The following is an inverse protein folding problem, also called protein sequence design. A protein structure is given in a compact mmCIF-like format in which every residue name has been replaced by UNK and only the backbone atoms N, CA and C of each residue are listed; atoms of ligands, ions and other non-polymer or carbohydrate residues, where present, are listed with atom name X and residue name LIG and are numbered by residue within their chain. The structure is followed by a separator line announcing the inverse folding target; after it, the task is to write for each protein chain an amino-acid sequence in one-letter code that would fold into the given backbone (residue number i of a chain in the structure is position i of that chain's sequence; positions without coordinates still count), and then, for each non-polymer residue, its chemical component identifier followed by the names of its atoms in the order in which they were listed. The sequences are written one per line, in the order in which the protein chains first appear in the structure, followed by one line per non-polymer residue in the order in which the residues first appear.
data_IF_427033746193
#
_entry.id   IF_427033746193
#
_cell.length_a   1.000
_cell.length_b   1.000
_cell.length_c   1.000
_cell.angle_alpha   90.00
_cell.angle_beta   90.00
_cell.angle_gamma   90.00
#
_symmetry.space_group_name_H-M   'P 1'
#
loop_
_entity.id
_entity.type
_entity.pdbx_description
1 polymer ?
#
# COMPACT_ATOMS: atom_id res chain seq x y z
N UNK A 1 14.22 -4.61 -3.53
CA UNK A 1 13.95 -4.30 -2.27
C UNK A 1 12.60 -3.54 -1.80
N UNK A 2 11.52 -3.70 -1.08
CA UNK A 2 10.33 -3.27 -0.71
C UNK A 2 10.42 -2.58 0.34
N UNK A 3 10.12 -1.03 0.75
CA UNK A 3 9.72 -0.29 2.09
C UNK A 3 8.51 0.31 2.04
N UNK A 4 8.52 -0.04 3.45
CA UNK A 4 6.80 0.32 3.97
C UNK A 4 7.07 2.02 4.21
N UNK A 5 6.12 2.66 3.27
CA UNK A 5 6.29 4.25 3.47
C UNK A 5 5.73 4.93 4.18
N UNK A 6 5.32 4.17 5.34
CA UNK A 6 5.07 5.01 6.86
C UNK A 6 6.13 4.77 7.66
N UNK A 7 6.99 3.57 8.12
CA UNK A 7 7.84 3.82 8.97
C UNK A 7 9.60 3.44 8.29
N UNK A 8 9.33 3.82 6.65
CA UNK A 8 11.01 3.05 5.76
C UNK A 8 11.58 2.29 6.43
N UNK A 9 10.87 1.16 6.85
CA UNK A 9 11.78 0.02 7.27
C UNK A 9 11.67 -0.94 6.03
N UNK A 10 12.12 -2.06 5.86
CA UNK A 10 12.54 -3.11 4.62
C UNK A 10 11.18 -4.27 5.00
N UNK A 11 10.64 -4.07 3.79
CA UNK A 11 10.07 -5.32 3.64
C UNK A 11 10.48 -6.63 2.78
N UNK A 12 10.52 -7.85 3.07
CA UNK A 12 11.55 -8.88 2.92
C UNK A 12 10.02 -9.27 2.10
N UNK A 13 10.58 -10.00 0.62
CA UNK A 13 10.35 -10.22 -0.46
C UNK A 13 9.42 -11.54 -0.02
N UNK A 14 9.46 -12.63 1.16
CA UNK A 14 9.23 -13.71 1.55
C UNK A 14 7.78 -12.90 2.03
N UNK A 15 7.83 -11.81 2.84
CA UNK A 15 6.12 -11.40 4.11
C UNK A 15 5.84 -10.16 2.88
N UNK A 16 5.77 -9.71 1.30
CA UNK A 16 5.35 -9.51 0.54
C UNK A 16 3.76 -9.57 0.74
N UNK A 17 3.36 -10.81 1.00
CA UNK A 17 1.98 -11.22 0.88
C UNK A 17 1.21 -11.25 2.17
N UNK A 18 2.16 -10.66 3.13
CA UNK A 18 1.30 -10.28 4.51
C UNK A 18 1.28 -8.78 4.86
N UNK A 19 1.67 -7.91 3.83
CA UNK A 19 1.69 -6.54 3.34
C UNK A 19 0.78 -6.15 2.89
N UNK A 20 0.32 -4.76 3.21
CA UNK A 20 -0.24 -4.30 2.03
C UNK A 20 0.28 -3.59 0.36
N UNK A 21 -0.40 -3.90 -0.68
CA UNK A 21 0.40 -3.29 -2.00
C UNK A 21 -0.65 -2.46 -2.84
N UNK A 22 -0.29 -0.73 -2.77
CA UNK A 22 -1.00 -0.34 -3.69
C UNK A 22 -0.60 -0.04 -4.65
N UNK A 23 -1.15 -0.35 -5.98
CA UNK A 23 -0.31 0.13 -7.56
C UNK A 23 -1.35 1.29 -7.93
N UNK A 24 -0.98 2.28 -8.43
CA UNK A 24 -0.89 3.44 -8.97
C UNK A 24 -0.67 3.13 -10.23
N UNK A 25 -1.75 3.46 -11.07
CA UNK A 25 -1.64 3.31 -12.85
C UNK A 25 -2.72 3.85 -13.38
N UNK A 26 -2.74 3.62 -15.14
CA UNK A 26 -4.08 4.24 -15.68
C UNK A 26 -4.83 2.93 -15.93
N UNK A 27 -5.97 3.21 -16.52
CA UNK A 27 -6.75 2.16 -17.50
C UNK A 27 -6.74 2.73 -18.31
N UNK A 28 -5.97 1.73 -19.74
CA UNK A 28 -5.91 1.99 -20.78
C UNK A 28 -6.35 0.92 -21.80
N UNK A 29 -7.31 1.25 -22.75
CA UNK A 29 -7.81 0.31 -23.59
C UNK A 29 -8.57 -0.43 -22.43
N UNK A 30 -9.57 -0.50 -21.33
CA UNK A 30 -9.67 -1.45 -20.55
C UNK A 30 -9.00 -2.28 -19.32
N UNK A 31 -7.80 -1.92 -19.73
CA UNK A 31 -6.91 -2.96 -19.22
C UNK A 31 -6.34 -1.78 -18.07
N UNK A 32 -5.72 -2.25 -16.94
CA UNK A 32 -5.24 -1.83 -15.57
C UNK A 32 -3.56 -1.56 -15.90
N UNK A 33 -2.91 -0.72 -16.41
CA UNK A 33 -1.07 -0.71 -16.28
C UNK A 33 -0.87 0.06 -14.91
N UNK A 34 -0.47 -0.75 -14.23
CA UNK A 34 0.73 -0.67 -12.64
C UNK A 34 1.46 0.24 -13.65
N UNK A 35 1.90 1.60 -13.06
CA UNK A 35 2.89 2.38 -13.17
C UNK A 35 3.96 2.26 -12.12
N UNK A 36 3.35 2.23 -10.85
CA UNK A 36 4.30 2.12 -9.60
C UNK A 36 3.76 1.91 -8.23
N UNK A 37 4.35 0.99 -7.61
CA UNK A 37 4.04 -0.35 -6.41
C UNK A 37 4.32 0.53 -5.16
N UNK A 38 3.35 0.85 -3.88
CA UNK A 38 3.93 0.79 -2.53
C UNK A 38 3.66 0.29 -1.64
N UNK A 39 3.96 -0.48 -1.10
CA UNK A 39 4.39 -1.03 0.28
C UNK A 39 3.84 -0.74 1.78
N UNK A 40 2.98 -1.27 2.40
CA UNK A 40 3.11 -0.74 3.96
C UNK A 40 2.62 -1.98 4.42
N UNK A 41 3.44 -2.08 5.98
CA UNK A 41 3.10 -2.82 7.11
C UNK A 41 1.62 -2.98 7.48
N UNK A 42 1.21 -3.75 7.85
CA UNK A 42 -0.41 -3.78 8.17
C UNK A 42 -0.39 -3.25 9.64
N UNK A 43 0.43 -3.00 10.18
CA UNK A 43 0.77 -2.41 11.69
C UNK A 43 0.58 -1.11 11.41
N UNK A 44 1.25 -0.62 10.45
CA UNK A 44 1.36 0.66 10.20
C UNK A 44 0.41 1.16 9.80
N UNK A 45 -0.58 0.41 8.38
CA UNK A 45 -1.90 0.89 8.20
C UNK A 45 -2.83 1.13 9.34
N UNK A 46 -2.54 0.43 9.88
CA UNK A 46 -3.59 0.30 11.42
C UNK A 46 -3.41 1.35 12.42
N UNK A 47 -2.06 1.67 12.42
CA UNK A 47 -2.07 2.62 13.59
C UNK A 47 -2.00 3.97 12.69
N UNK A 48 -1.88 4.26 11.90
CA UNK A 48 -2.01 5.31 10.80
C UNK A 48 -3.88 5.91 10.61
N UNK A 49 -4.21 4.50 10.49
CA UNK A 49 -5.73 4.51 10.70
C UNK A 49 -6.27 5.38 12.11
N UNK A 50 -6.19 4.70 13.24
CA UNK A 50 -6.29 4.95 14.09
C UNK A 50 -5.56 6.58 14.64
N UNK A 51 -4.46 6.57 14.18
CA UNK A 51 -3.97 8.50 14.27
C UNK A 51 -5.26 9.03 13.19
N UNK A 52 -5.17 8.66 12.26
CA UNK A 52 -6.16 9.82 10.91
C UNK A 52 -6.91 8.97 10.20
N UNK A 53 -8.17 8.42 10.97
CA UNK A 53 -8.92 7.84 10.08
C UNK A 53 -9.53 8.15 8.45
N UNK A 54 -9.20 9.06 8.21
CA UNK A 54 -9.45 9.61 6.66
C UNK A 54 -8.56 8.24 5.73
N UNK A 55 -7.46 7.74 6.24
CA UNK A 55 -6.74 7.21 5.07
C UNK A 55 -7.38 6.03 4.68
N UNK A 56 -8.17 5.13 5.48
CA UNK A 56 -9.01 3.35 5.13
C UNK A 56 -10.51 4.37 4.69
N UNK A 57 -10.60 5.99 4.24
CA UNK A 57 -12.24 5.88 4.10
C UNK A 57 -12.24 5.95 2.77
N UNK A 58 -10.98 6.63 2.05
CA UNK A 58 -10.37 6.72 0.38
C UNK A 58 -10.49 5.09 -0.07
N UNK A 59 -10.26 4.10 0.49
CA UNK A 59 -9.87 2.58 -0.38
C UNK A 59 -10.98 1.36 0.27
N UNK A 60 -12.65 1.92 0.73
CA UNK A 60 -13.77 1.48 1.08
C UNK A 60 -14.99 1.58 0.03
N UNK A 61 -14.79 2.66 -1.01
CA UNK A 61 -15.96 2.67 -1.88
C UNK A 61 -15.76 1.92 -3.22
#
# INVERSE_FOLDING_TARGET
MNYCQICKQTILDKDLNKNYQFTLGNKINGKFLGLKKQYFHVSCMELENNKNPKIISIYNQ
#
